data_IF_204441161705
#
_entry.id   IF_204441161705
#
_cell.length_a   1.000
_cell.length_b   1.000
_cell.length_c   1.000
_cell.angle_alpha   90.00
_cell.angle_beta   90.00
_cell.angle_gamma   90.00
#
_symmetry.space_group_name_H-M   'P 1'
#
loop_
_entity.id
_entity.type
_entity.pdbx_description
1 polymer ?
#
# COMPACT_ATOMS: atom_id res chain seq x y z
N UNK A 1 4.91 -10.53 22.28
CA UNK A 1 5.56 -10.27 21.13
C UNK A 1 4.88 -9.68 19.69
N UNK A 2 3.54 -9.02 20.03
CA UNK A 2 2.92 -8.01 19.38
C UNK A 2 3.76 -6.58 19.11
N UNK A 3 4.51 -6.46 20.33
CA UNK A 3 5.13 -5.13 19.79
C UNK A 3 6.50 -5.11 19.22
N UNK A 4 6.85 -6.14 18.65
CA UNK A 4 7.64 -6.17 16.94
C UNK A 4 6.98 -6.53 15.87
N UNK A 5 5.56 -6.03 15.58
CA UNK A 5 5.55 -6.05 13.98
C UNK A 5 6.34 -4.61 13.51
N UNK A 6 7.09 -4.83 13.68
CA UNK A 6 7.89 -3.93 12.52
C UNK A 6 7.68 -3.57 11.32
N UNK A 7 7.11 -3.66 10.90
CA UNK A 7 6.76 -4.16 9.31
C UNK A 7 8.24 -2.75 8.50
N UNK A 8 9.35 -3.44 8.68
CA UNK A 8 10.57 -3.01 7.83
C UNK A 8 10.44 -2.71 6.62
N UNK A 9 9.36 -1.88 6.37
CA UNK A 9 9.28 -1.32 4.77
C UNK A 9 10.70 -1.04 4.52
N UNK A 10 11.05 -1.41 3.28
CA UNK A 10 12.59 -0.62 2.82
C UNK A 10 11.75 0.25 2.76
N UNK A 11 12.00 1.21 3.05
CA UNK A 11 11.74 3.07 2.46
C UNK A 11 12.49 3.48 1.72
N UNK A 12 11.90 3.07 0.36
CA UNK A 12 12.74 3.38 -0.98
C UNK A 12 11.65 3.67 -1.63
N UNK A 13 10.63 4.98 -1.32
CA UNK A 13 9.31 5.70 -1.75
C UNK A 13 9.96 5.59 -3.13
N UNK A 14 9.08 5.37 -4.27
CA UNK A 14 8.83 5.99 -5.66
C UNK A 14 8.92 7.22 -6.12
N UNK A 15 9.39 8.19 -5.58
CA UNK A 15 9.78 9.68 -6.06
C UNK A 15 10.80 9.89 -7.17
N UNK A 16 11.79 8.94 -6.57
CA UNK A 16 12.66 8.38 -7.81
C UNK A 16 12.46 8.22 -8.85
N UNK A 17 10.94 7.32 -9.09
CA UNK A 17 10.73 6.63 -10.29
C UNK A 17 10.38 7.38 -11.42
N UNK A 18 9.80 8.75 -11.25
CA UNK A 18 9.37 9.71 -12.54
C UNK A 18 9.69 10.71 -12.57
N UNK A 19 10.99 11.26 -11.55
CA UNK A 19 11.75 12.64 -11.96
C UNK A 19 12.83 12.18 -12.87
N UNK A 20 13.35 13.14 -13.77
CA UNK A 20 14.65 13.55 -14.01
C UNK A 20 15.33 13.56 -13.17
N UNK A 21 16.49 13.10 -12.84
CA UNK A 21 17.48 13.20 -11.77
C UNK A 21 17.99 14.86 -11.53
N UNK A 22 17.89 14.99 -10.15
CA UNK A 22 18.80 16.67 -10.09
C UNK A 22 20.33 16.49 -10.42
N UNK A 23 20.81 17.39 -11.07
CA UNK A 23 22.55 17.69 -10.60
C UNK A 23 22.17 18.42 -9.43
N UNK A 24 22.52 18.24 -8.04
CA UNK A 24 22.89 18.90 -6.91
C UNK A 24 23.69 20.12 -7.08
N UNK A 25 23.23 21.48 -6.89
CA UNK A 25 24.00 22.62 -6.34
C UNK A 25 23.37 22.63 -5.00
N UNK A 26 24.08 22.85 -3.55
CA UNK A 26 23.93 23.28 -2.53
C UNK A 26 24.10 25.09 -3.02
N UNK A 27 22.87 25.37 -3.02
CA UNK A 27 22.98 27.10 -2.58
C UNK A 27 21.67 27.70 -2.03
N UNK A 28 20.95 27.43 -1.12
CA UNK A 28 19.70 28.18 -0.65
C UNK A 28 19.89 29.51 -0.11
N UNK A 29 19.63 30.34 -1.22
CA UNK A 29 19.28 31.81 -1.25
C UNK A 29 18.39 32.30 -2.57
N UNK A 30 17.29 32.74 -2.83
CA UNK A 30 16.44 33.04 -3.81
C UNK A 30 17.01 33.73 -5.26
N UNK A 31 17.52 32.84 -5.93
CA UNK A 31 18.43 33.14 -7.13
C UNK A 31 16.74 32.81 -8.42
N UNK A 32 16.33 33.71 -9.20
CA UNK A 32 15.95 33.44 -9.96
C UNK A 32 16.12 32.57 -11.13
N UNK A 33 15.09 31.16 -11.25
CA UNK A 33 15.24 29.99 -11.74
C UNK A 33 15.72 30.08 -13.14
N UNK A 34 16.67 29.20 -13.13
CA UNK A 34 17.51 29.01 -14.78
C UNK A 34 16.66 28.60 -15.98
N UNK A 35 16.85 28.72 -16.76
CA UNK A 35 15.94 28.57 -17.89
C UNK A 35 15.67 26.83 -17.87
N UNK A 36 16.57 26.55 -17.97
CA UNK A 36 16.57 24.76 -17.80
C UNK A 36 15.72 24.18 -16.36
N UNK A 37 15.47 24.92 -15.10
CA UNK A 37 14.53 25.02 -14.10
C UNK A 37 13.34 25.71 -14.70
N UNK A 38 12.92 26.54 -15.12
CA UNK A 38 11.93 26.88 -16.30
C UNK A 38 11.46 25.92 -17.32
N UNK A 39 12.08 25.00 -17.84
CA UNK A 39 11.61 23.87 -18.77
C UNK A 39 11.47 22.08 -18.11
N UNK A 40 11.91 22.09 -16.61
CA UNK A 40 11.57 21.14 -16.57
C UNK A 40 10.22 20.63 -15.57
N UNK A 41 10.08 19.73 -16.45
CA UNK A 41 8.27 19.29 -15.81
C UNK A 41 8.28 17.93 -14.42
N UNK A 42 7.66 18.87 -13.71
CA UNK A 42 7.93 18.05 -12.26
C UNK A 42 6.36 17.54 -12.02
N UNK A 43 5.91 17.01 -10.74
CA UNK A 43 4.80 16.21 -10.60
C UNK A 43 4.57 15.31 -11.69
N UNK A 44 4.94 14.57 -12.06
CA UNK A 44 4.98 13.23 -12.32
C UNK A 44 4.75 12.38 -11.73
N UNK A 45 4.79 11.92 -10.21
CA UNK A 45 4.79 10.75 -9.14
C UNK A 45 3.63 9.72 -9.92
N UNK A 46 4.18 8.34 -9.54
CA UNK A 46 3.38 7.21 -10.11
C UNK A 46 1.90 7.47 -9.30
N UNK A 47 0.65 6.54 -9.73
CA UNK A 47 -0.56 6.65 -8.76
C UNK A 47 -0.40 5.58 -9.26
N UNK A 48 -0.93 5.05 -8.16
CA UNK A 48 -1.63 3.45 -7.90
C UNK A 48 -3.15 3.21 -7.42
N UNK A 49 -3.27 2.43 -8.84
CA UNK A 49 -5.03 2.11 -9.15
C UNK A 49 -5.48 1.30 -8.51
N UNK A 50 -4.56 0.88 -7.74
CA UNK A 50 -5.48 0.21 -6.36
C UNK A 50 -6.83 1.19 -5.46
N UNK A 51 -6.21 2.24 -5.40
CA UNK A 51 -7.03 3.78 -5.15
C UNK A 51 -8.23 3.19 -5.55
N UNK A 52 -8.44 3.05 -7.01
CA UNK A 52 -9.45 2.91 -8.00
C UNK A 52 -10.22 1.69 -7.01
N UNK A 53 -9.78 0.50 -7.15
CA UNK A 53 -10.60 -0.49 -6.63
C UNK A 53 -9.85 -0.83 -5.58
N UNK A 54 -10.30 -0.16 -4.16
CA UNK A 54 -10.20 -0.69 -2.94
C UNK A 54 -9.97 -2.18 -2.74
N UNK A 55 -9.14 -2.93 -2.43
CA UNK A 55 -9.43 -4.18 -2.22
C UNK A 55 -10.71 -4.25 -0.72
N UNK A 56 -11.83 -5.13 -1.09
CA UNK A 56 -12.57 -5.93 -0.83
C UNK A 56 -11.76 -6.66 0.81
N UNK A 57 -12.38 -6.25 2.16
CA UNK A 57 -11.60 -6.87 3.46
C UNK A 57 -12.79 -7.23 4.25
N UNK A 58 -12.54 -8.67 3.83
CA UNK A 58 -13.34 -9.71 5.12
C UNK A 58 -12.80 -9.89 6.41
N UNK A 59 -13.32 -8.83 7.33
CA UNK A 59 -12.25 -9.24 8.85
C UNK A 59 -12.71 -10.68 9.60
N UNK A 60 -11.70 -11.31 9.90
CA UNK A 60 -11.54 -11.81 11.41
C UNK A 60 -12.36 -11.18 12.33
N UNK A 61 -12.48 -12.49 13.47
CA UNK A 61 -12.75 -11.59 14.86
C UNK A 61 -11.89 -10.16 15.36
N UNK A 62 -12.42 -9.03 15.90
CA UNK A 62 -11.18 -8.56 16.05
C UNK A 62 -10.79 -8.37 17.42
N UNK A 63 -9.47 -8.63 17.12
CA UNK A 63 -8.16 -8.08 18.13
C UNK A 63 -7.12 -7.46 17.56
N UNK A 64 -6.36 -7.53 18.07
CA UNK A 64 -4.90 -5.92 17.71
C UNK A 64 -4.02 -6.73 16.34
N UNK A 65 -3.90 -7.86 16.14
CA UNK A 65 -3.20 -7.96 15.00
C UNK A 65 -4.03 -7.67 13.71
N UNK A 66 -5.53 -8.21 13.76
CA UNK A 66 -6.44 -7.92 13.06
C UNK A 66 -6.39 -6.68 12.15
N UNK A 67 -6.79 -5.48 13.42
CA UNK A 67 -6.94 -3.84 13.21
C UNK A 67 -5.71 -3.54 12.90
N UNK A 68 -4.09 -3.87 13.07
CA UNK A 68 -3.12 -3.48 12.57
C UNK A 68 -3.24 -4.02 10.88
N UNK A 69 -3.62 -4.88 10.71
CA UNK A 69 -3.25 -5.40 9.73
C UNK A 69 -4.43 -4.78 8.28
N UNK A 70 -5.77 -4.42 8.91
CA UNK A 70 -6.54 -3.79 8.49
C UNK A 70 -6.20 -2.57 8.01
N UNK A 71 -5.35 -1.89 9.04
CA UNK A 71 -4.93 -0.30 8.63
C UNK A 71 -4.11 -0.12 7.73
N UNK A 72 -2.88 -1.29 7.93
CA UNK A 72 -2.12 -1.87 6.85
C UNK A 72 -2.50 -1.57 5.68
N UNK A 73 -3.63 -2.45 5.06
CA UNK A 73 -4.19 -2.25 3.93
C UNK A 73 -4.80 -0.82 3.54
N UNK A 74 -5.26 -0.24 4.24
CA UNK A 74 -5.65 1.08 3.82
C UNK A 74 -4.44 2.24 3.84
N UNK A 75 -2.79 1.86 3.28
CA UNK A 75 -1.93 2.86 2.94
C UNK A 75 -1.79 3.31 1.94
N UNK A 76 -1.70 2.13 0.47
CA UNK A 76 -2.62 3.33 -0.66
C UNK A 76 -3.32 4.59 -0.49
N UNK A 77 -4.63 4.19 0.06
CA UNK A 77 -5.45 4.93 -0.36
C UNK A 77 -5.32 6.47 0.65
N UNK A 78 -4.63 6.22 2.13
CA UNK A 78 -4.31 7.06 3.25
C UNK A 78 -3.03 7.96 2.63
N UNK A 79 -1.86 6.94 1.90
CA UNK A 79 -1.02 8.06 1.18
C UNK A 79 -1.09 8.89 0.29
N UNK A 80 -2.38 8.40 -0.38
CA UNK A 80 -3.35 8.96 -1.61
C UNK A 80 -3.82 10.12 -1.31
N UNK A 81 -4.47 10.30 0.15
CA UNK A 81 -5.17 11.29 0.63
C UNK A 81 -4.14 12.73 0.37
N UNK A 82 -2.51 12.49 0.66
CA UNK A 82 -1.50 12.98 1.28
C UNK A 82 -0.52 13.63 -0.09
N UNK A 83 -0.60 13.28 -1.05
CA UNK A 83 -0.41 13.68 -2.86
C UNK A 83 -0.62 15.15 -2.47
N UNK A 84 -1.81 15.38 -2.41
CA UNK A 84 -2.35 16.93 -2.87
C UNK A 84 -1.69 17.72 -1.70
N UNK A 85 -1.15 19.24 -1.94
CA UNK A 85 -0.71 19.75 -0.73
C UNK A 85 -1.34 20.77 -0.28
N UNK A 86 -2.86 20.52 -0.57
CA UNK A 86 -4.20 21.29 0.34
C UNK A 86 -4.38 20.27 1.38
N UNK A 87 -4.20 19.03 1.40
CA UNK A 87 -4.07 17.94 2.41
C UNK A 87 -3.16 17.58 3.46
N UNK A 88 -2.20 18.85 3.31
CA UNK A 88 -0.93 18.76 4.28
C UNK A 88 -0.20 20.64 4.29
N UNK A 89 0.19 20.18 5.84
CA UNK A 89 0.95 21.82 5.64
C UNK A 89 2.52 21.90 5.35
N UNK A 90 3.24 23.32 5.73
CA UNK A 90 4.09 23.53 4.79
C UNK A 90 5.58 22.69 4.97
N UNK A 91 5.22 22.09 5.90
CA UNK A 91 6.32 20.56 6.63
C UNK A 91 6.62 19.78 5.45
N UNK A 92 8.01 19.06 5.61
CA UNK A 92 8.26 18.23 4.60
C UNK A 92 8.01 17.10 4.81
N UNK A 93 7.90 17.00 6.26
CA UNK A 93 7.00 15.14 6.68
C UNK A 93 5.84 15.92 7.19
N UNK A 94 4.79 14.75 7.03
CA UNK A 94 3.64 15.10 7.21
C UNK A 94 3.14 13.18 8.57
N UNK A 95 2.71 13.31 9.28
CA UNK A 95 2.82 12.27 10.27
C UNK A 95 1.03 12.31 10.26
N UNK A 96 0.24 11.23 10.04
CA UNK A 96 -1.12 11.08 10.25
C UNK A 96 -1.09 9.74 11.47
N UNK A 97 -1.96 9.97 12.69
CA UNK A 97 -2.28 8.59 13.22
C UNK A 97 -3.69 8.66 13.18
N UNK A 98 -4.24 7.14 13.12
CA UNK A 98 -5.59 6.78 12.99
C UNK A 98 -5.33 5.76 14.29
N UNK A 99 -6.10 6.49 15.20
CA UNK A 99 -6.69 5.57 16.73
C UNK A 99 -7.98 5.03 16.27
N UNK A 100 -8.10 3.49 16.41
CA UNK A 100 -9.48 2.72 16.10
C UNK A 100 -9.72 1.68 17.47
N UNK A 101 -11.03 2.00 18.07
CA UNK A 101 -11.97 1.54 19.14
C UNK A 101 -13.09 0.47 18.02
N UNK A 102 -12.52 -0.12 19.34
CA UNK A 102 -13.82 -1.23 18.78
C UNK A 102 -14.74 -1.86 20.22
N UNK A 103 -15.85 -1.11 20.06
CA UNK A 103 -17.18 -1.92 21.14
C UNK A 103 -18.29 -3.00 21.24
N UNK A 104 -18.62 -3.10 21.87
CA UNK A 104 -20.15 -4.18 21.44
C UNK A 104 -20.86 -3.68 20.35
N UNK A 105 -20.99 -2.36 20.01
CA UNK A 105 -21.42 -1.34 18.94
C UNK A 105 -20.86 -1.51 17.17
N UNK A 106 -19.54 -1.70 17.74
CA UNK A 106 -18.97 -1.80 15.93
C UNK A 106 -17.15 -1.09 16.94
N UNK A 107 -16.87 -0.54 15.26
CA UNK A 107 -15.45 0.19 15.16
C UNK A 107 -16.11 1.83 14.81
N UNK A 108 -15.09 2.75 15.52
CA UNK A 108 -15.17 3.70 15.49
C UNK A 108 -13.42 3.92 14.93
N UNK A 109 -13.23 5.30 14.49
CA UNK A 109 -11.84 5.54 13.84
C UNK A 109 -11.68 7.17 14.24
N UNK A 110 -10.82 7.83 15.06
CA UNK A 110 -10.66 9.23 14.85
C UNK A 110 -9.04 9.42 14.64
N UNK A 111 -8.82 10.48 13.43
CA UNK A 111 -7.50 10.68 12.99
C UNK A 111 -6.96 11.56 13.47
N UNK A 112 -5.82 12.17 13.57
CA UNK A 112 -4.91 13.25 14.45
C UNK A 112 -3.35 13.25 13.77
N UNK A 113 -3.25 14.20 13.47
CA UNK A 113 -1.52 14.62 12.73
C UNK A 113 -1.21 15.72 13.05
N UNK A 114 0.44 15.46 12.95
CA UNK A 114 1.73 16.54 12.76
C UNK A 114 1.17 16.96 11.25
N UNK A 115 1.11 18.30 10.98
CA UNK A 115 1.13 19.02 9.86
C UNK A 115 0.08 18.51 8.46
N UNK A 116 -1.09 17.92 9.22
CA UNK A 116 -1.86 17.71 8.61
C UNK A 116 -2.70 18.86 8.62
N UNK A 117 -4.03 19.11 7.13
CA UNK A 117 -5.10 19.65 7.32
C UNK A 117 -5.94 19.20 7.61
N UNK A 118 -7.48 20.11 8.09
CA UNK A 118 -8.72 19.33 8.09
C UNK A 118 -9.06 19.03 6.95
N UNK A 119 -9.08 19.23 5.35
CA UNK A 119 -9.15 18.52 4.35
C UNK A 119 -8.41 17.14 4.18
N UNK A 120 -7.16 16.80 4.56
CA UNK A 120 -6.47 15.74 4.76
C UNK A 120 -7.19 14.99 6.14
N UNK A 121 -7.42 15.22 6.92
CA UNK A 121 -8.23 14.47 8.22
C UNK A 121 -9.78 13.99 7.38
N UNK A 122 -10.02 14.60 6.95
CA UNK A 122 -11.53 14.24 6.43
C UNK A 122 -11.13 13.18 5.16
N UNK A 123 -9.88 13.75 4.56
CA UNK A 123 -10.11 12.41 3.17
C UNK A 123 -9.54 11.20 3.69
N UNK A 124 -8.29 11.14 5.28
CA UNK A 124 -8.35 9.63 5.46
C UNK A 124 -9.31 9.29 6.26
N UNK A 125 -10.17 10.07 7.11
CA UNK A 125 -10.96 9.55 7.79
C UNK A 125 -12.09 8.49 6.84
N UNK A 126 -12.59 9.69 6.05
CA UNK A 126 -13.31 8.82 4.58
C UNK A 126 -12.83 7.61 4.24
N UNK A 127 -11.05 7.43 4.40
CA UNK A 127 -10.94 6.32 3.41
C UNK A 127 -11.29 4.68 4.60
N UNK A 128 -10.88 5.33 5.72
CA UNK A 128 -10.38 4.30 6.71
C UNK A 128 -12.24 3.79 8.04
N UNK A 129 -12.98 4.52 7.80
CA UNK A 129 -14.23 4.51 7.82
C UNK A 129 -14.99 3.60 6.86
N UNK A 130 -15.42 3.91 5.49
CA UNK A 130 -15.24 2.99 4.43
C UNK A 130 -14.24 1.70 4.28
N UNK A 131 -13.32 1.24 4.22
CA UNK A 131 -12.38 0.09 4.27
C UNK A 131 -12.41 -0.58 5.19
N UNK A 132 -11.99 0.03 6.80
CA UNK A 132 -11.68 -0.62 7.99
C UNK A 132 -13.08 -0.79 8.05
N UNK A 133 -13.44 -2.36 8.74
CA UNK A 133 -14.98 -2.56 9.39
C UNK A 133 -14.65 -3.46 9.85
N UNK A 134 -13.76 -3.44 11.30
CA UNK A 134 -13.62 -4.12 12.63
C UNK A 134 -15.16 -5.02 12.98
N UNK A 135 -15.33 -6.26 13.30
CA UNK A 135 -16.50 -6.91 13.96
C UNK A 135 -17.03 -6.33 15.02
N UNK A 136 -17.61 -5.99 15.44
CA UNK A 136 -18.10 -5.58 16.72
C UNK A 136 -17.50 -6.47 18.05
N UNK A 137 -17.51 -6.44 19.37
CA UNK A 137 -16.74 -7.19 20.32
C UNK A 137 -17.93 -7.77 20.98
N UNK A 138 -17.67 -9.36 21.63
CA UNK A 138 -18.86 -9.59 22.78
C UNK A 138 -19.29 -8.55 23.18
N UNK A 139 -20.89 -8.62 24.24
CA UNK A 139 -20.81 -7.70 25.15
C UNK A 139 -20.51 -7.85 26.20
N UNK A 140 -20.22 -6.55 26.74
CA UNK A 140 -19.27 -6.74 27.83
C UNK A 140 -17.70 -6.85 27.87
N UNK A 141 -17.15 -6.85 27.04
CA UNK A 141 -15.68 -7.49 26.19
C UNK A 141 -15.16 -5.78 26.37
N UNK A 142 -14.09 -5.68 27.37
CA UNK A 142 -13.31 -4.63 27.55
C UNK A 142 -13.45 -3.67 26.09
N UNK A 143 -13.27 -2.54 26.02
CA UNK A 143 -12.71 -2.28 24.44
C UNK A 143 -11.33 -2.33 23.90
N UNK A 144 -11.62 -2.83 22.89
CA UNK A 144 -9.65 -3.09 22.24
C UNK A 144 -9.40 -1.50 21.24
N UNK A 145 -8.32 -0.85 21.62
CA UNK A 145 -7.76 0.18 20.70
C UNK A 145 -6.77 -0.21 19.83
N UNK A 146 -6.26 0.36 18.69
CA UNK A 146 -4.96 0.00 18.05
C UNK A 146 -4.56 1.41 17.30
N UNK A 147 -3.57 1.86 17.42
CA UNK A 147 -2.84 3.05 16.91
C UNK A 147 -2.07 2.33 15.45
N UNK A 148 -2.80 3.13 14.43
CA UNK A 148 -1.80 2.92 13.31
C UNK A 148 -0.77 4.72 12.69
N UNK A 149 0.11 4.70 12.36
CA UNK A 149 0.45 6.00 11.39
C UNK A 149 0.99 5.43 10.50
N UNK A 150 0.52 7.01 9.57
CA UNK A 150 0.72 6.97 8.47
C UNK A 150 2.22 8.56 8.23
N UNK A 151 3.51 7.84 7.45
CA UNK A 151 4.24 9.01 7.10
C UNK A 151 4.15 9.31 5.96
N UNK A 152 3.92 10.62 5.87
CA UNK A 152 4.62 11.11 4.68
C UNK A 152 5.47 12.46 4.35
N UNK A 153 6.29 11.67 3.46
CA UNK A 153 7.24 12.78 3.09
C UNK A 153 7.45 13.51 1.74
N UNK A 154 7.62 14.51 1.38
CA UNK A 154 7.40 15.19 0.01
C UNK A 154 8.93 15.07 -0.78
N UNK A 155 9.72 14.87 -0.33
CA UNK A 155 11.10 14.72 -0.74
C UNK A 155 10.58 12.70 -1.27
N UNK A 156 10.50 12.23 -0.32
CA UNK A 156 10.36 10.66 -0.94
C UNK A 156 8.97 10.01 -1.01
N UNK A 157 8.06 10.45 -1.12
CA UNK A 157 6.55 10.32 -1.17
C UNK A 157 6.39 10.88 -2.51
N UNK A 158 4.98 10.37 -3.41
CA UNK A 158 4.18 10.76 -4.57
C UNK A 158 3.65 12.05 -4.03
N UNK A 159 4.17 13.61 -4.23
CA UNK A 159 4.01 14.81 -4.10
C UNK A 159 3.83 15.54 -5.32
N UNK A 160 2.84 16.26 -5.21
CA UNK A 160 2.37 17.39 -6.15
C UNK A 160 2.68 18.43 -5.25
N UNK A 161 3.62 19.57 -6.21
CA UNK A 161 4.18 20.91 -6.28
C UNK A 161 3.89 21.72 -6.79
N UNK A 162 2.92 23.01 -6.21
CA UNK A 162 2.16 23.62 -7.52
C UNK A 162 3.88 25.47 -7.33
N UNK A 163 3.56 25.91 -8.55
CA UNK A 163 3.92 27.10 -8.10
C UNK A 163 5.60 27.18 -8.96
N UNK A 164 6.07 26.24 -9.67
CA UNK A 164 7.40 25.40 -10.16
C UNK A 164 7.24 26.16 -11.28
N UNK A 165 6.37 25.94 -12.38
CA UNK A 165 6.06 26.39 -13.34
C UNK A 165 4.79 25.74 -14.12
N UNK A 166 4.48 26.53 -15.13
CA UNK A 166 3.15 26.46 -15.88
C UNK A 166 3.07 25.12 -16.03
N UNK A 167 4.15 24.14 -17.00
CA UNK A 167 3.63 22.26 -16.89
C UNK A 167 3.79 21.34 -15.97
N UNK A 168 4.91 21.80 -15.02
CA UNK A 168 4.57 21.11 -14.01
C UNK A 168 3.59 21.50 -12.95
N UNK A 169 2.88 22.31 -13.05
CA UNK A 169 1.59 22.84 -12.53
C UNK A 169 0.52 22.30 -12.93
N UNK A 170 0.45 21.92 -14.66
CA UNK A 170 -0.68 21.37 -15.57
C UNK A 170 -0.75 19.93 -15.30
N UNK A 171 0.84 19.25 -14.90
CA UNK A 171 0.90 18.12 -14.78
C UNK A 171 0.70 17.87 -13.21
N UNK A 172 0.85 18.38 -11.97
CA UNK A 172 0.19 18.35 -10.96
C UNK A 172 -1.21 18.44 -11.10
N UNK A 173 -1.76 19.51 -11.81
CA UNK A 173 -3.10 18.97 -11.71
C UNK A 173 -3.97 17.37 -12.61
N UNK A 174 -3.02 17.27 -13.80
CA UNK A 174 -3.17 16.36 -14.25
C UNK A 174 -3.58 14.84 -12.88
N UNK A 175 -2.27 14.76 -12.03
CA UNK A 175 -2.07 14.03 -11.07
C UNK A 175 -3.31 13.79 -10.39
N UNK A 176 -3.40 15.18 -9.67
CA UNK A 176 -4.48 14.99 -8.32
C UNK A 176 -5.86 14.92 -9.09
N UNK A 177 -5.97 14.64 -10.68
CA UNK A 177 -7.08 14.62 -11.18
C UNK A 177 -7.66 13.07 -11.20
N UNK A 178 -6.73 12.45 -11.51
CA UNK A 178 -6.18 10.85 -11.38
C UNK A 178 -7.38 9.81 -10.89
N UNK A 179 -7.34 10.64 -9.34
CA UNK A 179 -8.30 9.70 -8.36
C UNK A 179 -10.11 10.07 -9.15
N UNK A 180 -9.98 10.93 -9.65
CA UNK A 180 -11.30 11.23 -10.49
C UNK A 180 -11.84 9.99 -11.64
N UNK A 181 -10.23 9.72 -12.47
CA UNK A 181 -10.83 8.56 -13.54
C UNK A 181 -10.01 6.87 -13.67
N UNK A 182 -11.08 6.66 -12.61
CA UNK A 182 -11.13 5.04 -12.36
C UNK A 182 -12.06 3.98 -13.36
N UNK A 183 -12.67 4.61 -13.94
CA UNK A 183 -13.14 4.27 -14.98
C UNK A 183 -12.42 4.16 -16.50
N UNK A 184 -11.81 5.03 -16.81
CA UNK A 184 -9.69 4.68 -17.31
C UNK A 184 -9.20 3.31 -17.45
N UNK A 185 -9.37 3.09 -15.54
CA UNK A 185 -8.41 1.85 -15.37
C UNK A 185 -9.32 0.23 -14.42
N UNK A 186 -10.48 0.62 -15.43
CA UNK A 186 -11.32 -0.34 -15.27
C UNK A 186 -10.93 -2.12 -15.55
N UNK A 187 -9.86 -2.27 -16.52
CA UNK A 187 -9.51 -3.04 -17.29
C UNK A 187 -8.18 -3.34 -16.60
N UNK A 188 -7.38 -2.90 -15.19
CA UNK A 188 -6.46 -2.89 -14.81
C UNK A 188 -6.55 -3.22 -13.17
N UNK A 189 -7.41 -3.73 -13.06
CA UNK A 189 -8.09 -3.87 -11.47
C UNK A 189 -6.64 -5.12 -10.73
N UNK A 190 -6.55 -6.20 -11.29
CA UNK A 190 -5.51 -6.97 -11.04
C UNK A 190 -3.95 -6.57 -11.77
N UNK A 191 -3.66 -5.94 -12.15
CA UNK A 191 -2.71 -5.35 -13.07
C UNK A 191 -2.20 -4.24 -12.91
N UNK A 192 -0.84 -4.21 -13.03
CA UNK A 192 -0.49 -2.81 -13.55
C UNK A 192 -0.59 -1.97 -14.87
N UNK A 193 -1.34 -1.33 -15.54
CA UNK A 193 -1.33 -0.53 -16.66
C UNK A 193 0.30 -0.40 -17.00
N UNK A 194 0.35 -0.27 -18.14
CA UNK A 194 1.44 -0.05 -19.36
C UNK A 194 2.05 1.24 -19.46
N UNK A 195 3.19 1.66 -18.76
CA UNK A 195 3.81 3.56 -18.86
C UNK A 195 3.05 3.96 -20.15
N UNK A 196 2.65 4.79 -20.22
CA UNK A 196 2.18 5.57 -21.27
C UNK A 196 2.73 7.12 -21.34
N UNK A 197 3.47 7.40 -22.46
CA UNK A 197 3.86 8.46 -22.83
C UNK A 197 2.72 10.15 -23.58
N UNK A 198 2.46 10.94 -23.10
CA UNK A 198 1.87 11.66 -23.57
C UNK A 198 2.23 13.32 -24.21
N UNK A 199 2.21 13.55 -25.50
CA UNK A 199 2.59 14.41 -25.66
C UNK A 199 1.65 16.08 -25.51
N UNK A 200 1.71 17.00 -24.70
CA UNK A 200 1.21 18.35 -24.06
C UNK A 200 1.43 18.86 -24.48
N UNK A 201 0.67 19.79 -25.26
CA UNK A 201 0.77 21.22 -25.75
C UNK A 201 -0.14 22.41 -25.17
N UNK A 202 0.09 23.21 -24.18
CA UNK A 202 -0.79 24.23 -23.80
C UNK A 202 -0.27 25.42 -24.80
N UNK A 203 -1.67 26.66 -24.41
CA UNK A 203 -1.54 27.88 -25.71
C UNK A 203 -2.09 28.76 -24.46
N UNK A 204 -1.34 29.86 -24.57
CA UNK A 204 -1.66 30.99 -23.86
C UNK A 204 -3.06 31.39 -24.30
N UNK A 205 -4.22 31.65 -23.76
CA UNK A 205 -5.90 31.66 -24.23
C UNK A 205 -6.69 30.68 -24.54
N UNK A 206 -6.24 29.46 -24.64
CA UNK A 206 -6.62 28.68 -24.77
C UNK A 206 -7.10 27.85 -23.45
N UNK A 207 -8.52 27.00 -23.13
CA UNK A 207 -8.42 26.98 -21.68
C UNK A 207 -8.50 25.49 -21.63
N UNK A 208 -8.10 24.42 -22.52
CA UNK A 208 -7.72 23.38 -22.84
C UNK A 208 -6.65 22.88 -23.72
N UNK A 209 -5.66 21.70 -23.20
CA UNK A 209 -4.68 21.06 -23.86
C UNK A 209 -4.42 20.39 -25.06
N UNK A 210 -3.50 20.56 -26.11
CA UNK A 210 -3.59 19.85 -26.84
C UNK A 210 -2.55 18.36 -26.39
N UNK A 211 -3.54 16.91 -26.80
CA UNK A 211 -2.68 15.67 -26.26
C UNK A 211 -2.71 14.88 -27.50
N UNK A 212 -1.74 14.35 -27.59
CA UNK A 212 -1.41 12.97 -28.15
C UNK A 212 -0.60 12.00 -27.18
N UNK A 213 -0.89 10.66 -27.64
CA UNK A 213 -0.22 9.25 -27.53
C UNK A 213 0.62 8.49 -28.09
N UNK A 214 1.53 8.09 -27.65
CA UNK A 214 2.42 7.48 -28.44
C UNK A 214 1.90 6.16 -28.17
N UNK A 215 2.13 5.29 -29.08
CA UNK A 215 1.69 3.84 -29.24
C UNK A 215 2.15 2.93 -27.73
N UNK A 216 0.95 2.38 -27.38
CA UNK A 216 1.45 1.74 -26.11
C UNK A 216 1.92 0.23 -26.12
N UNK A 217 1.47 -0.20 -27.34
CA UNK A 217 2.45 -1.62 -27.91
C UNK A 217 1.59 -2.65 -27.46
N UNK A 218 -0.15 -1.86 -26.85
CA UNK A 218 -1.30 -3.28 -26.91
C UNK A 218 -2.40 -2.87 -27.16
N UNK A 219 -3.56 -3.21 -27.49
CA UNK A 219 -4.85 -2.80 -27.26
C UNK A 219 -5.20 -2.24 -25.74
N UNK A 220 -4.83 -2.68 -25.19
CA UNK A 220 -5.45 -2.11 -23.61
C UNK A 220 -5.04 -1.07 -23.12
N UNK A 221 -3.51 -0.72 -23.66
CA UNK A 221 -2.74 0.24 -23.53
C UNK A 221 -3.46 1.61 -24.47
N UNK A 222 -3.65 1.27 -25.62
CA UNK A 222 -4.21 1.91 -26.30
C UNK A 222 -5.50 2.69 -25.68
N UNK A 223 -6.43 1.64 -25.81
CA UNK A 223 -7.38 1.78 -24.96
C UNK A 223 -7.61 2.73 -23.31
N UNK A 224 -6.57 3.01 -22.72
CA UNK A 224 -6.33 3.47 -22.09
C UNK A 224 -5.88 4.89 -22.06
N UNK A 225 -4.52 5.04 -22.90
CA UNK A 225 -4.37 6.00 -23.85
C UNK A 225 -5.61 7.18 -24.35
N UNK A 226 -6.35 6.45 -24.89
CA UNK A 226 -7.52 6.99 -25.60
C UNK A 226 -8.36 7.66 -24.46
N UNK A 227 -9.04 6.28 -23.29
CA UNK A 227 -9.68 7.33 -21.92
C UNK A 227 -9.16 8.57 -21.52
N UNK A 228 -7.19 8.05 -21.51
CA UNK A 228 -6.58 9.47 -20.50
C UNK A 228 -6.76 10.80 -21.11
N UNK A 229 -6.48 10.28 -22.61
CA UNK A 229 -6.89 11.48 -23.68
C UNK A 229 -8.36 12.59 -23.30
N UNK A 230 -8.65 12.34 -23.27
CA UNK A 230 -9.97 12.82 -23.09
C UNK A 230 -10.22 13.07 -21.68
N UNK A 231 -9.97 12.66 -20.87
CA UNK A 231 -9.45 13.16 -19.49
C UNK A 231 -8.34 14.47 -19.25
N UNK A 232 -7.63 14.22 -19.97
CA UNK A 232 -6.54 15.43 -19.74
C UNK A 232 -7.28 16.15 -20.25
N UNK A 233 -7.59 16.43 -21.32
CA UNK A 233 -7.96 17.36 -22.27
C UNK A 233 -8.84 18.17 -21.69
N UNK A 234 -9.38 17.41 -20.63
CA UNK A 234 -10.78 18.26 -19.74
C UNK A 234 -10.03 19.10 -18.55
N UNK A 235 -8.70 18.87 -18.20
CA UNK A 235 -7.98 19.45 -17.21
C UNK A 235 -8.11 20.82 -17.77
N UNK A 236 -8.33 22.08 -16.69
CA UNK A 236 -7.98 23.47 -17.35
C UNK A 236 -6.91 23.72 -17.09
N UNK A 237 -6.11 24.23 -18.44
CA UNK A 237 -4.93 24.86 -19.04
C UNK A 237 -4.86 26.20 -18.41
N UNK A 238 -3.97 26.41 -17.87
CA UNK A 238 -3.53 28.19 -17.37
C UNK A 238 -1.98 28.29 -17.78
N UNK A 239 -1.81 29.00 -18.88
CA UNK A 239 -0.13 29.02 -19.50
C UNK A 239 0.12 30.62 -19.38
N UNK A 240 0.94 31.36 -18.82
CA UNK A 240 1.42 32.29 -19.12
C UNK A 240 2.32 33.16 -19.82
N UNK A 241 2.92 32.02 -20.44
CA UNK A 241 3.93 32.19 -21.88
C UNK A 241 3.11 31.78 -22.87
N UNK A 242 3.41 32.04 -24.27
CA UNK A 242 2.38 32.09 -25.72
C UNK A 242 2.13 30.42 -25.54
N UNK A 243 2.97 29.69 -25.50
CA UNK A 243 2.90 28.05 -26.05
C UNK A 243 4.17 27.36 -24.92
N UNK A 244 3.69 26.35 -24.36
CA UNK A 244 4.60 25.39 -24.05
C UNK A 244 4.07 23.96 -24.69
N UNK A 245 5.09 22.91 -25.09
CA UNK A 245 5.06 21.52 -25.37
C UNK A 245 6.12 20.79 -24.26
N UNK A 246 5.51 19.45 -24.07
CA UNK A 246 6.56 18.85 -23.10
C UNK A 246 5.89 17.31 -23.52
N UNK A 247 6.56 16.05 -22.88
CA UNK A 247 6.33 14.82 -22.27
C UNK A 247 6.08 14.94 -21.31
N UNK A 248 4.83 13.94 -21.09
CA UNK A 248 3.49 13.93 -20.17
C UNK A 248 3.73 12.34 -20.10
N UNK A 249 4.53 11.84 -18.69
CA UNK A 249 4.54 10.17 -18.62
C UNK A 249 3.45 10.06 -17.43
N UNK A 250 2.83 9.14 -17.58
CA UNK A 250 2.03 8.15 -16.75
C UNK A 250 2.56 7.04 -16.57
N UNK A 251 3.12 6.93 -15.25
CA UNK A 251 4.03 5.66 -14.44
C UNK A 251 2.56 5.19 -13.15
N UNK A 252 2.62 3.93 -13.44
CA UNK A 252 1.16 3.62 -12.25
C UNK A 252 1.57 2.15 -11.75
N UNK A 253 1.45 2.14 -10.57
CA UNK A 253 1.72 0.82 -10.03
C UNK A 253 0.36 0.14 -9.67
N UNK A 254 0.44 -0.82 -9.00
CA UNK A 254 -0.86 -1.92 -8.10
C UNK A 254 -0.87 -2.48 -7.17
N UNK A 255 -1.23 -1.60 -5.91
CA UNK A 255 -0.90 -2.35 -4.76
C UNK A 255 -1.76 -3.85 -4.37
N UNK A 256 -2.71 -3.84 -5.04
CA UNK A 256 -3.03 -5.15 -5.01
C UNK A 256 -3.07 -5.88 -6.14
N UNK A 257 -1.78 -5.95 -6.74
CA UNK A 257 -1.39 -7.14 -7.51
C UNK A 257 -0.79 -8.39 -6.60
N UNK A 258 -0.72 -9.39 -7.56
CA UNK A 258 0.37 -10.71 -7.26
C UNK A 258 1.79 -10.64 -7.88
N UNK A 259 2.02 -9.72 -8.44
CA UNK A 259 3.41 -10.21 -9.04
C UNK A 259 3.57 -8.41 -9.72
N UNK A 260 5.18 -8.37 -9.80
CA UNK A 260 5.63 -7.28 -10.80
C UNK A 260 5.19 -7.33 -11.78
N UNK A 261 5.05 -6.31 -12.67
CA UNK A 261 4.26 -6.01 -13.97
C UNK A 261 5.71 -6.40 -14.96
N UNK A 262 5.93 -7.14 -16.03
CA UNK A 262 7.15 -7.47 -17.15
C UNK A 262 6.82 -6.18 -17.81
N UNK A 263 6.03 -5.20 -18.08
CA UNK A 263 6.57 -4.26 -19.04
C UNK A 263 6.96 -3.34 -18.04
N UNK A 264 6.89 -3.10 -16.94
CA UNK A 264 7.39 -1.98 -16.42
C UNK A 264 9.49 -2.13 -16.36
N UNK A 265 9.80 -1.46 -16.59
CA UNK A 265 11.19 -1.01 -16.28
C UNK A 265 12.01 -1.59 -15.23
N UNK A 266 13.13 -2.39 -15.02
CA UNK A 266 13.78 -3.26 -13.97
C UNK A 266 13.37 -1.90 -12.27
N UNK A 267 13.87 -0.85 -12.06
CA UNK A 267 13.23 0.06 -11.20
C UNK A 267 11.93 0.06 -11.12
N UNK A 268 11.13 0.42 -11.64
CA UNK A 268 9.65 0.20 -11.47
C UNK A 268 9.18 -0.65 -11.15
N UNK A 269 9.94 -2.05 -11.77
CA UNK A 269 9.29 -3.61 -11.07
C UNK A 269 9.92 -3.44 -9.75
N UNK A 270 11.11 -2.67 -9.23
CA UNK A 270 10.88 -3.02 -7.63
C UNK A 270 10.36 -2.45 -6.78
N UNK A 271 9.57 -0.90 -7.82
CA UNK A 271 9.02 -0.07 -6.47
C UNK A 271 7.61 -0.82 -6.49
N UNK A 272 7.22 -1.72 -7.68
CA UNK A 272 6.25 -2.30 -7.76
C UNK A 272 6.17 -3.56 -6.72
N UNK A 273 7.16 -4.25 -6.66
CA UNK A 273 7.08 -5.11 -5.77
C UNK A 273 7.11 -4.50 -3.91
N UNK A 274 7.75 -3.52 -3.77
CA UNK A 274 7.14 -2.73 -2.26
C UNK A 274 5.98 -1.79 -2.16
N UNK A 275 5.20 -1.76 -3.29
CA UNK A 275 3.74 -1.75 -2.54
C UNK A 275 2.94 -2.90 -2.95
N UNK A 276 3.27 -4.04 -3.33
CA UNK A 276 3.01 -5.21 -3.17
C UNK A 276 3.15 -6.01 -1.70
N UNK A 277 4.32 -5.81 -1.53
CA UNK A 277 4.72 -6.00 0.03
C UNK A 277 4.34 -5.63 1.22
N UNK A 278 3.77 -4.16 1.13
CA UNK A 278 3.03 -4.03 2.03
C UNK A 278 1.83 -4.61 2.37
N UNK A 279 1.10 -4.58 1.16
CA UNK A 279 -0.16 -5.65 0.81
C UNK A 279 0.03 -6.84 1.67
N UNK A 280 1.19 -7.56 1.20
CA UNK A 280 1.24 -8.63 1.95
C UNK A 280 1.74 -9.00 3.31
N UNK A 281 2.45 -7.85 3.87
CA UNK A 281 2.70 -7.63 5.65
C UNK A 281 1.51 -8.05 6.15
N UNK A 282 -0.10 -6.81 5.08
CA UNK A 282 -1.05 -6.65 5.70
C UNK A 282 -2.01 -7.63 5.93
N UNK A 283 -1.76 -8.32 5.06
CA UNK A 283 -2.19 -10.02 4.89
C UNK A 283 -1.69 -11.16 5.76
N UNK A 284 -0.36 -11.05 6.46
CA UNK A 284 0.63 -11.97 7.32
C UNK A 284 -0.24 -11.47 8.50
N UNK A 285 -0.58 -10.24 8.42
CA UNK A 285 -0.70 -9.56 10.43
C UNK A 285 -1.86 -10.02 10.58
N UNK A 286 -2.78 -10.29 8.99
CA UNK A 286 -4.66 -10.73 9.75
C UNK A 286 -4.92 -11.90 9.40
N UNK A 287 -3.88 -12.87 9.10
CA UNK A 287 -3.91 -14.13 9.08
C UNK A 287 -3.72 -14.84 10.24
N UNK A 288 -2.36 -14.27 11.28
CA UNK A 288 -1.75 -14.56 12.47
C UNK A 288 -2.51 -13.71 13.39
N UNK A 289 -3.38 -12.31 13.33
CA UNK A 289 -4.35 -12.42 14.17
C UNK A 289 -5.82 -13.45 14.00
N UNK A 290 -6.29 -13.85 13.12
CA UNK A 290 -7.30 -14.88 13.02
C UNK A 290 -6.57 -16.43 13.79
N UNK A 291 -5.22 -16.25 13.88
CA UNK A 291 -4.83 -17.48 14.06
C UNK A 291 -4.92 -17.31 15.99
N UNK A 292 -4.39 -16.40 16.51
CA UNK A 292 -4.70 -16.13 17.74
C UNK A 292 -5.99 -15.88 18.76
N UNK A 293 -6.76 -15.34 17.69
CA UNK A 293 -8.44 -15.93 18.03
C UNK A 293 -9.05 -17.22 17.78
N UNK A 294 -8.30 -18.03 17.46
CA UNK A 294 -8.42 -19.29 17.02
C UNK A 294 -8.16 -20.10 18.33
N UNK A 295 -6.69 -19.87 18.46
CA UNK A 295 -6.12 -20.39 19.82
C UNK A 295 -6.24 -20.11 20.87
N UNK A 296 -7.06 -19.00 21.31
CA UNK A 296 -7.73 -18.34 22.46
C UNK A 296 -9.12 -18.75 22.69
N UNK A 297 -9.88 -19.18 21.19
CA UNK A 297 -10.69 -20.16 21.72
C UNK A 297 -10.39 -21.55 21.54
N UNK A 298 -9.58 -22.18 21.73
CA UNK A 298 -8.74 -23.38 21.63
C UNK A 298 -9.10 -24.04 23.37
N UNK A 299 -8.02 -23.16 23.33
CA UNK A 299 -7.37 -22.67 24.94
C UNK A 299 -8.71 -22.67 26.26
N UNK A 300 -9.74 -21.60 25.98
CA UNK A 300 -10.82 -21.85 26.62
C UNK A 300 -11.51 -23.11 26.74
N UNK A 301 -12.02 -24.01 25.62
CA UNK A 301 -12.34 -24.96 26.02
C UNK A 301 -11.52 -26.54 25.93
N UNK A 302 -9.74 -25.95 25.93
CA UNK A 302 -9.08 -26.65 26.85
C UNK A 302 -9.17 -26.59 28.47
N UNK A 303 -9.46 -25.13 28.75
CA UNK A 303 -9.46 -25.02 30.64
C UNK A 303 -10.91 -25.65 30.63
N UNK A 304 -11.82 -25.32 30.14
CA UNK A 304 -12.98 -26.00 30.37
C UNK A 304 -13.23 -27.87 30.66
N UNK A 305 -12.55 -28.40 29.85
CA UNK A 305 -12.22 -29.54 29.80
C UNK A 305 -11.11 -30.01 31.16
N UNK A 306 -9.91 -29.50 30.93
CA UNK A 306 -9.12 -29.51 32.50
C UNK A 306 -10.09 -29.56 33.65
N UNK A 307 -10.79 -28.85 33.77
CA UNK A 307 -11.98 -28.34 35.18
C UNK A 307 -12.92 -29.42 35.05
N UNK A 308 -13.60 -29.68 34.43
CA UNK A 308 -14.82 -30.65 34.49
C UNK A 308 -14.73 -31.86 34.33
N UNK A 309 -13.78 -32.42 33.36
CA UNK A 309 -13.10 -33.81 32.57
C UNK A 309 -14.67 -33.72 31.73
N UNK A 310 -15.58 -33.46 31.25
CA UNK A 310 -16.78 -33.59 30.66
C UNK A 310 -16.52 -34.47 29.52
N UNK A 311 -16.37 -35.43 29.34
CA UNK A 311 -16.09 -35.90 27.87
C UNK A 311 -16.83 -35.31 26.53
N UNK A 312 -18.36 -34.80 26.69
CA UNK A 312 -19.08 -34.07 25.72
C UNK A 312 -18.57 -32.94 25.50
N UNK A 313 -17.20 -32.53 25.70
CA UNK A 313 -16.78 -31.45 25.32
C UNK A 313 -15.73 -32.04 24.02
N UNK A 314 -15.53 -33.09 23.84
CA UNK A 314 -14.64 -33.91 22.83
C UNK A 314 -14.81 -32.89 21.60
N UNK A 315 -16.34 -33.16 20.98
CA UNK A 315 -16.48 -32.41 19.77
C UNK A 315 -16.08 -31.34 19.89
N UNK A 316 -16.69 -30.35 20.73
CA UNK A 316 -16.02 -28.86 20.27
C UNK A 316 -14.61 -28.92 20.19
N UNK A 317 -13.68 -29.47 21.36
CA UNK A 317 -12.64 -29.64 21.30
C UNK A 317 -11.99 -29.56 20.50
N UNK A 318 -11.83 -31.00 19.35
CA UNK A 318 -11.91 -31.65 18.41
C UNK A 318 -12.33 -30.11 17.17
N UNK A 319 -13.65 -29.65 17.06
CA UNK A 319 -13.79 -28.47 16.32
C UNK A 319 -12.62 -27.40 16.20
N UNK A 320 -12.87 -26.47 17.44
CA UNK A 320 -11.87 -25.42 17.89
C UNK A 320 -10.18 -25.71 17.32
N UNK A 321 -9.92 -27.13 17.91
CA UNK A 321 -8.65 -27.66 17.19
C UNK A 321 -8.05 -27.32 15.66
N UNK A 322 -9.24 -28.21 14.97
CA UNK A 322 -9.32 -27.91 13.59
C UNK A 322 -9.30 -26.54 13.07
N UNK A 323 -10.53 -25.77 13.43
CA UNK A 323 -10.17 -24.03 13.95
C UNK A 323 -8.91 -23.38 13.84
N UNK A 324 -8.09 -24.48 14.92
CA UNK A 324 -6.74 -23.37 15.10
C UNK A 324 -5.76 -24.04 13.77
N UNK A 325 -5.48 -25.15 13.39
CA UNK A 325 -4.59 -25.48 12.45
C UNK A 325 -5.00 -24.92 11.36
N UNK A 326 -6.37 -24.80 10.79
CA UNK A 326 -6.96 -23.69 9.51
C UNK A 326 -6.10 -22.71 9.49
N UNK A 327 -6.91 -22.20 10.83
CA UNK A 327 -6.11 -20.49 11.02
C UNK A 327 -4.20 -20.76 11.08
N UNK A 328 -3.85 -21.17 11.56
CA UNK A 328 -1.98 -21.56 11.30
C UNK A 328 -1.48 -21.57 9.98
N UNK A 329 -2.34 -22.67 8.89
CA UNK A 329 -2.14 -23.06 7.77
C UNK A 329 -2.41 -21.80 6.86
N UNK A 330 -3.54 -20.91 7.07
CA UNK A 330 -3.37 -19.74 6.65
C UNK A 330 -2.44 -18.58 7.14
N UNK A 331 -2.07 -18.58 8.10
CA UNK A 331 -0.94 -17.78 8.01
C UNK A 331 0.53 -18.29 7.78
N UNK A 332 0.68 -19.43 7.39
CA UNK A 332 1.76 -19.99 6.77
C UNK A 332 1.85 -19.68 5.23
N UNK A 333 0.22 -19.92 4.68
CA UNK A 333 0.44 -19.53 3.18
C UNK A 333 0.73 -17.77 3.16
N UNK A 334 0.17 -16.74 3.92
CA UNK A 334 0.47 -15.85 3.75
C UNK A 334 1.95 -15.00 4.27
N UNK A 335 2.57 -15.97 5.22
CA UNK A 335 4.18 -15.55 4.93
C UNK A 335 4.91 -16.31 3.75
N UNK A 336 4.07 -17.47 3.09
CA UNK A 336 4.88 -17.77 2.12
C UNK A 336 4.73 -16.80 0.78
N UNK A 337 3.40 -15.94 1.01
CA UNK A 337 3.34 -15.36 -0.32
C UNK A 337 4.02 -14.09 -0.07
N UNK A 338 4.33 -13.79 1.11
CA UNK A 338 5.41 -12.55 1.95
C UNK A 338 6.58 -12.80 1.05
N UNK A 339 7.10 -13.82 1.60
CA UNK A 339 8.85 -14.40 0.84
C UNK A 339 8.58 -14.44 -0.61
N UNK A 340 7.79 -15.00 -1.33
CA UNK A 340 7.96 -14.61 -2.66
C UNK A 340 8.41 -13.51 -3.57
N UNK A 341 7.63 -12.66 -2.86
CA UNK A 341 7.59 -11.15 -3.29
C UNK A 341 9.29 -10.67 -2.35
N UNK A 342 9.87 -11.06 -1.46
CA UNK A 342 10.79 -10.63 -0.59
C UNK A 342 11.77 -10.97 -1.61
N UNK A 343 12.08 -12.37 -2.06
CA UNK A 343 12.78 -13.27 -2.84
C UNK A 343 13.27 -12.93 -4.47
N UNK A 344 11.86 -12.19 -4.69
CA UNK A 344 11.61 -11.27 -6.07
C UNK A 344 12.10 -10.13 -6.00
N UNK A 345 12.36 -9.21 -4.89
CA UNK A 345 12.74 -8.42 -4.74
C UNK A 345 14.43 -8.58 -4.96
N UNK A 346 15.02 -9.48 -3.74
CA UNK A 346 16.20 -9.70 -3.81
C UNK A 346 16.72 -10.05 -5.26
N UNK A 347 16.35 -10.71 -6.23
CA UNK A 347 16.82 -11.10 -7.15
C UNK A 347 16.59 -9.84 -8.35
N UNK A 348 15.61 -8.84 -8.69
CA UNK A 348 15.67 -7.60 -9.21
C UNK A 348 16.44 -6.69 -8.38
N UNK A 349 17.01 -6.60 -7.31
CA UNK A 349 17.78 -5.68 -6.64
C UNK A 349 19.24 -6.02 -7.03
N UNK A 350 19.81 -7.64 -7.32
CA UNK A 350 20.77 -8.11 -7.62
C UNK A 350 20.80 -8.02 -9.42
N UNK A 351 19.86 -7.45 -9.85
CA UNK A 351 20.06 -7.74 -11.32
C UNK A 351 20.39 -6.01 -11.53
N UNK A 352 19.43 -4.78 -10.75
CA UNK A 352 19.77 -3.44 -10.72
C UNK A 352 21.09 -3.23 -10.34
N UNK A 353 22.03 -3.93 -9.20
CA UNK A 353 22.88 -3.52 -9.04
C UNK A 353 23.98 -3.71 -9.80
N UNK A 354 24.14 -4.67 -10.91
CA UNK A 354 25.02 -4.84 -11.96
C UNK A 354 24.92 -3.68 -13.06
N UNK A 355 23.98 -2.68 -12.82
CA UNK A 355 24.07 -0.86 -13.50
C UNK A 355 24.32 -0.15 -12.99
N UNK A 356 24.21 -0.41 -10.96
CA UNK A 356 24.46 0.74 -10.33
C UNK A 356 24.69 0.28 -9.01
N UNK A 357 25.88 -0.28 -9.00
CA UNK A 357 26.33 -0.56 -7.44
C UNK A 357 26.49 0.21 -6.53
N UNK A 358 26.56 1.22 -6.30
CA UNK A 358 26.72 2.49 -5.37
C UNK A 358 25.03 2.38 -4.79
N UNK A 359 24.63 2.90 -5.74
CA UNK A 359 23.10 2.96 -5.98
C UNK A 359 22.46 1.66 -5.11
N UNK A 360 22.42 0.41 -5.16
CA UNK A 360 21.47 -1.05 -4.83
C UNK A 360 22.04 -1.40 -4.02
N UNK A 361 23.71 -1.35 -3.60
CA UNK A 361 24.45 -2.20 -2.80
C UNK A 361 23.31 -2.04 -1.47
N UNK A 362 23.13 -1.11 -0.47
CA UNK A 362 22.35 -0.44 0.26
C UNK A 362 21.28 -1.28 0.65
N UNK A 363 19.92 -1.45 -0.71
CA UNK A 363 18.66 -1.78 -1.14
C UNK A 363 18.89 -3.31 -0.85
N UNK A 364 19.77 -3.70 -1.55
CA UNK A 364 20.17 -5.70 -1.51
C UNK A 364 20.20 -6.00 0.11
N UNK A 365 21.14 -5.19 0.69
CA UNK A 365 21.38 -5.71 2.16
C UNK A 365 20.03 -5.39 3.03
N UNK A 366 19.09 -4.40 2.96
CA UNK A 366 17.81 -4.02 3.36
C UNK A 366 16.99 -5.27 3.03
N UNK A 367 16.99 -5.63 1.28
CA UNK A 367 15.97 -6.93 1.06
C UNK A 367 16.49 -8.13 1.29
N UNK A 368 17.74 -8.05 1.43
CA UNK A 368 17.98 -9.70 2.08
C UNK A 368 18.04 -10.00 3.85
N UNK A 369 18.07 -8.50 4.20
CA UNK A 369 17.68 -8.81 5.88
C UNK A 369 15.87 -8.44 6.06
N UNK A 370 15.25 -8.04 5.19
CA UNK A 370 13.72 -8.52 5.01
C UNK A 370 13.53 -9.88 5.03
N UNK A 371 13.85 -10.38 3.62
CA UNK A 371 13.71 -12.06 3.19
C UNK A 371 14.49 -12.75 4.53
N UNK A 372 15.36 -12.31 4.96
CA UNK A 372 15.72 -12.92 6.37
C UNK A 372 14.61 -12.93 7.15
N UNK A 373 14.25 -12.16 7.35
CA UNK A 373 13.42 -12.02 8.99
C UNK A 373 11.70 -12.90 8.14
N UNK A 374 11.54 -12.88 6.89
CA UNK A 374 10.29 -13.21 6.29
C UNK A 374 10.60 -14.78 6.60
N UNK A 375 11.61 -15.53 6.15
CA UNK A 375 12.10 -16.82 6.41
C UNK A 375 12.14 -17.78 7.78
N UNK A 376 12.79 -16.38 8.84
CA UNK A 376 12.27 -16.76 10.02
C UNK A 376 11.26 -16.88 10.58
N UNK A 377 10.34 -15.91 10.24
CA UNK A 377 8.69 -15.62 10.80
C UNK A 377 7.95 -17.07 10.27
N UNK A 378 8.21 -17.59 9.02
CA UNK A 378 7.49 -18.33 8.21
C UNK A 378 8.52 -20.32 8.96
N UNK A 379 9.56 -20.38 9.07
CA UNK A 379 9.90 -21.19 10.09
C UNK A 379 9.14 -21.77 11.11
N UNK A 380 8.98 -20.56 11.98
CA UNK A 380 8.34 -20.24 13.59
C UNK A 380 6.55 -20.52 13.32
N UNK A 381 6.01 -20.08 12.01
CA UNK A 381 4.94 -20.43 12.08
C UNK A 381 4.66 -21.40 10.92
N UNK A 382 5.21 -22.39 10.64
CA UNK A 382 5.47 -23.96 10.23
C UNK A 382 5.53 -24.80 11.73
N UNK A 383 6.37 -24.62 12.25
CA UNK A 383 6.56 -25.05 13.67
C UNK A 383 5.52 -24.95 14.33
N UNK A 384 4.50 -23.96 14.80
CA UNK A 384 3.64 -23.46 15.17
C UNK A 384 2.54 -24.26 14.59
N UNK A 385 2.21 -24.00 13.24
CA UNK A 385 0.92 -25.18 12.61
C UNK A 385 1.29 -26.80 13.19
N UNK A 386 2.17 -27.05 12.77
CA UNK A 386 2.90 -28.53 13.40
C UNK A 386 2.57 -28.76 14.61
N UNK A 387 2.97 -27.85 15.58
CA UNK A 387 2.28 -28.44 17.19
C UNK A 387 1.24 -28.11 17.58
N UNK A 388 0.67 -27.49 16.71
CA UNK A 388 -1.21 -27.02 16.76
C UNK A 388 -2.21 -28.20 16.32
N UNK A 389 -1.21 -29.08 15.16
CA UNK A 389 -1.72 -29.92 14.65
C UNK A 389 -1.29 -31.75 15.67
N UNK A 390 -0.29 -31.03 16.17
CA UNK A 390 -0.20 -32.61 17.34
C UNK A 390 -0.44 -32.24 18.45
N UNK A 391 -1.06 -31.33 18.81
CA UNK A 391 -2.04 -30.89 20.53
C UNK A 391 -3.49 -31.17 20.00
N UNK A 392 -3.94 -31.65 18.79
CA UNK A 392 -5.61 -31.64 18.64
C UNK A 392 -5.81 -32.99 18.87
N UNK A 393 -6.70 -33.02 19.52
CA UNK A 393 -7.19 -34.48 20.65
C UNK A 393 -7.39 -35.64 19.32
N UNK A 394 -7.16 -36.82 19.18
CA UNK A 394 -7.24 -37.88 18.24
C UNK A 394 -8.65 -38.70 18.55
N UNK A 395 -9.39 -38.78 17.69
CA UNK A 395 -10.51 -39.84 18.17
C UNK A 395 -10.22 -41.21 18.11
N UNK A 396 -9.83 -41.93 19.14
CA UNK A 396 -9.69 -43.11 19.32
C UNK A 396 -10.77 -44.18 19.90
N UNK A 397 -11.81 -44.24 19.23
CA UNK A 397 -12.78 -44.93 19.68
C UNK A 397 -12.20 -46.76 20.19
N UNK A 398 -12.14 -46.35 21.41
CA UNK A 398 -12.02 -48.32 21.98
C UNK A 398 -13.27 -48.86 22.21
N UNK A 399 -13.97 -49.49 21.08
CA UNK A 399 -14.69 -50.72 21.10
C UNK A 399 -14.89 -51.20 22.34
N UNK A 400 -15.86 -50.50 22.75
CA UNK A 400 -16.33 -51.97 24.19
C UNK A 400 -17.04 -52.35 23.34
#
# INVERSE_FOLDING_TARGET
>A
MLRRLVVASVVFTAACAGQQKPAESADAAAKPLTTEERVRIGNQPAFDVATCFPRELTLPASNQGVLVGAMLTTRPEVLECLVSPENRGPAEKTVASVKTTVTDAGGTHAVTGENLTPAGTQCIQAVVDKLVKPKPLTKGAQPLESTATFEHDTSASATVKFGVNDGSDFSGAVRLAQQGWCDCYANFKEQTPPVLTSHVTLTKGQPVAEVTFDASGSTEGDQLAACLKTKVVAVPAKLATDKLSYPHRFVHFNSGATEAANALPPQLRFFQLEVVRNQRAADAAIAFGSRAAAAESFEAVVAKYQKTKDYKLFDELAGKCNALVEAAQGWVKALEAQQAVDQASVALVQELKTTDAEGWTPVETASQAALTNTQKDLTAAQARADADQKACPKKTYKGK
#
